data_IF_118658932352
#
_entry.id   IF_118658932352
#
_cell.length_a   1.000
_cell.length_b   1.000
_cell.length_c   1.000
_cell.angle_alpha   90.00
_cell.angle_beta   90.00
_cell.angle_gamma   90.00
#
_symmetry.space_group_name_H-M   'P 1'
#
loop_
_entity.id
_entity.type
_entity.pdbx_description
1 polymer ?
#
# COMPACT_ATOMS: atom_id res chain seq x y z
N UNK A 1 -8.82 -48.92 4.58
CA UNK A 1 -8.13 -48.21 3.40
C UNK A 1 -8.26 -49.25 2.26
N UNK A 2 -8.48 -48.74 0.96
CA UNK A 2 -8.29 -49.48 -0.21
C UNK A 2 -7.21 -50.49 -0.46
N UNK A 3 -5.51 -49.50 -0.39
CA UNK A 3 -3.88 -49.98 -0.49
C UNK A 3 -3.82 -50.13 0.27
N UNK A 4 -2.11 -51.18 0.49
CA UNK A 4 -1.49 -51.41 1.89
C UNK A 4 -0.55 -50.56 2.07
N UNK A 5 0.13 -50.25 0.53
CA UNK A 5 1.05 -48.97 0.44
C UNK A 5 0.33 -48.15 -0.41
N UNK A 6 1.40 -46.29 0.20
CA UNK A 6 1.16 -45.27 -0.21
C UNK A 6 2.59 -44.74 -0.91
N UNK A 7 2.96 -44.63 -2.13
CA UNK A 7 4.00 -43.80 -2.29
C UNK A 7 3.52 -42.03 -1.95
N UNK A 8 4.98 -42.04 -1.15
CA UNK A 8 4.84 -40.43 -0.55
C UNK A 8 5.06 -39.88 -1.84
N UNK A 9 5.12 -38.15 -1.29
CA UNK A 9 5.86 -37.27 -1.87
C UNK A 9 7.27 -37.37 -2.54
N UNK A 10 7.84 -38.09 -1.94
CA UNK A 10 9.58 -37.84 -2.83
C UNK A 10 9.43 -39.39 -4.16
N UNK A 11 8.30 -40.28 -4.24
CA UNK A 11 7.98 -40.57 -5.40
C UNK A 11 7.14 -40.02 -6.41
N UNK A 12 6.24 -39.38 -5.95
CA UNK A 12 5.18 -38.47 -6.59
C UNK A 12 5.50 -37.55 -7.62
N UNK A 13 6.52 -36.25 -6.62
CA UNK A 13 7.14 -35.35 -7.40
C UNK A 13 8.25 -35.92 -8.83
N UNK A 14 8.87 -36.54 -8.24
CA UNK A 14 9.56 -37.01 -9.41
C UNK A 14 8.63 -37.71 -10.50
N UNK A 15 7.53 -38.25 -10.75
CA UNK A 15 7.21 -39.40 -11.46
C UNK A 15 6.64 -38.44 -12.04
N UNK A 16 5.57 -37.48 -11.33
CA UNK A 16 4.20 -36.77 -12.23
C UNK A 16 5.07 -35.52 -12.93
N UNK A 17 6.12 -35.36 -12.08
CA UNK A 17 6.58 -33.69 -13.24
C UNK A 17 7.74 -34.31 -14.50
N UNK A 18 8.28 -35.73 -13.92
CA UNK A 18 8.67 -36.51 -15.76
C UNK A 18 7.43 -36.30 -16.45
N UNK A 19 6.22 -37.09 -16.17
CA UNK A 19 5.27 -37.33 -17.25
C UNK A 19 4.44 -36.40 -17.67
N UNK A 20 4.36 -34.77 -17.19
CA UNK A 20 4.28 -33.44 -17.67
C UNK A 20 5.19 -33.44 -18.29
N UNK A 21 6.05 -33.80 -18.86
CA UNK A 21 7.29 -33.04 -19.32
C UNK A 21 8.12 -31.70 -18.58
N UNK A 22 8.04 -31.89 -17.66
CA UNK A 22 8.75 -30.67 -16.44
C UNK A 22 10.31 -30.59 -16.57
N UNK A 23 10.78 -29.59 -16.80
CA UNK A 23 12.40 -29.86 -17.06
C UNK A 23 12.66 -29.09 -15.64
N UNK A 24 12.80 -28.99 -14.86
CA UNK A 24 13.17 -28.10 -13.29
C UNK A 24 12.05 -28.43 -12.17
N UNK A 25 11.96 -29.10 -11.63
CA UNK A 25 11.01 -29.58 -10.16
C UNK A 25 11.41 -28.73 -9.03
N UNK A 26 10.59 -28.20 -8.86
CA UNK A 26 10.96 -27.03 -7.54
C UNK A 26 10.56 -27.30 -6.46
N UNK A 27 11.38 -27.17 -5.41
CA UNK A 27 10.64 -27.64 -4.07
C UNK A 27 11.03 -26.52 -2.92
N UNK A 28 10.77 -26.88 -1.81
CA UNK A 28 10.98 -25.89 -0.49
C UNK A 28 12.63 -26.67 -0.27
N UNK A 29 13.68 -26.19 0.94
CA UNK A 29 14.85 -26.43 0.97
C UNK A 29 15.16 -27.43 2.08
N UNK A 30 13.66 -27.84 2.40
CA UNK A 30 13.66 -29.30 3.34
C UNK A 30 13.60 -30.15 2.60
N UNK A 31 13.77 -30.61 1.42
CA UNK A 31 13.75 -31.52 0.46
C UNK A 31 15.40 -31.32 0.11
N UNK A 32 16.11 -30.83 0.03
CA UNK A 32 17.22 -30.89 -0.33
C UNK A 32 18.18 -32.35 0.17
N UNK A 33 18.10 -32.83 1.32
CA UNK A 33 18.35 -33.81 1.71
C UNK A 33 18.09 -34.57 1.03
N UNK A 34 16.44 -34.94 0.19
CA UNK A 34 15.88 -35.82 -0.50
C UNK A 34 16.55 -35.91 -2.06
N UNK A 35 17.13 -35.67 -2.15
CA UNK A 35 17.75 -35.11 -3.94
C UNK A 35 18.26 -36.50 -4.05
N UNK A 36 18.92 -37.16 -3.45
CA UNK A 36 19.31 -38.50 -3.65
C UNK A 36 18.24 -39.41 -4.01
N UNK A 37 17.34 -39.46 -3.46
CA UNK A 37 16.11 -40.29 -3.61
C UNK A 37 15.64 -39.76 -4.80
N UNK A 38 15.53 -38.62 -4.69
CA UNK A 38 14.25 -38.25 -6.45
C UNK A 38 15.20 -38.18 -7.42
N UNK A 39 16.87 -38.30 -7.39
CA UNK A 39 17.98 -39.06 -8.67
C UNK A 39 17.73 -40.15 -8.97
N UNK A 40 17.39 -41.40 -8.12
CA UNK A 40 17.31 -42.06 -7.66
C UNK A 40 15.75 -42.58 -8.36
N UNK A 41 14.55 -42.44 -8.22
CA UNK A 41 13.31 -42.54 -8.59
C UNK A 41 13.60 -42.28 -10.15
N UNK A 42 13.98 -41.14 -10.84
CA UNK A 42 13.88 -40.65 -11.74
C UNK A 42 14.92 -41.88 -12.70
N UNK A 43 16.00 -41.76 -12.31
CA UNK A 43 17.05 -43.00 -12.98
C UNK A 43 16.50 -44.40 -13.20
N UNK A 44 15.82 -44.96 -12.23
CA UNK A 44 14.77 -46.43 -12.14
C UNK A 44 13.48 -46.55 -12.77
N UNK A 45 12.87 -45.69 -12.71
CA UNK A 45 11.48 -45.62 -13.60
C UNK A 45 11.48 -45.28 -14.77
N UNK A 46 10.73 -46.15 -15.31
CA UNK A 46 10.68 -45.97 -16.95
C UNK A 46 9.17 -44.38 -17.57
N UNK A 47 9.89 -43.07 -17.75
CA UNK A 47 9.70 -42.23 -17.50
C UNK A 47 10.00 -41.12 -19.01
N UNK A 48 9.17 -40.62 -19.54
CA UNK A 48 9.47 -39.86 -20.91
C UNK A 48 10.27 -38.81 -20.73
N UNK A 49 10.22 -37.79 -19.47
CA UNK A 49 11.50 -37.06 -19.65
C UNK A 49 12.32 -37.34 -18.21
N UNK A 50 13.68 -36.38 -18.01
CA UNK A 50 14.37 -37.06 -16.65
C UNK A 50 14.23 -35.16 -16.04
N UNK A 51 13.50 -34.74 -15.20
CA UNK A 51 13.72 -33.44 -14.64
C UNK A 51 14.72 -33.21 -13.47
N UNK A 52 15.04 -32.35 -13.05
CA UNK A 52 15.99 -31.90 -12.35
C UNK A 52 15.77 -31.05 -10.79
N UNK A 53 15.80 -31.42 -9.85
CA UNK A 53 15.00 -31.27 -8.37
C UNK A 53 16.20 -29.62 -8.12
N UNK A 54 15.36 -28.79 -7.87
CA UNK A 54 15.84 -27.24 -7.70
C UNK A 54 15.15 -26.90 -6.21
N UNK A 55 15.95 -26.84 -5.40
CA UNK A 55 15.41 -26.31 -3.91
C UNK A 55 15.57 -25.01 -3.94
N UNK A 56 15.03 -24.29 -2.92
CA UNK A 56 15.20 -23.15 -2.56
C UNK A 56 14.32 -22.73 -1.07
N UNK A 57 14.76 -21.21 -0.59
CA UNK A 57 14.23 -21.18 0.92
C UNK A 57 12.76 -20.43 0.91
N UNK A 58 12.37 -20.54 1.57
CA UNK A 58 10.84 -20.32 2.15
C UNK A 58 10.69 -18.73 1.83
N UNK A 59 9.96 -18.15 1.64
CA UNK A 59 9.93 -16.46 1.73
C UNK A 59 9.29 -16.30 3.12
N UNK A 60 10.31 -15.66 3.90
CA UNK A 60 9.86 -15.20 5.33
C UNK A 60 9.71 -13.69 5.27
N UNK A 61 8.31 -13.11 5.45
CA UNK A 61 7.90 -11.81 5.81
C UNK A 61 7.92 -11.50 7.78
N UNK A 62 8.41 -10.01 8.06
CA UNK A 62 7.93 -9.85 9.49
C UNK A 62 6.67 -9.59 9.74
N UNK A 63 6.63 -9.39 11.35
CA UNK A 63 5.17 -9.32 11.22
C UNK A 63 3.72 -9.74 10.66
N UNK A 64 4.29 -10.55 9.51
CA UNK A 64 3.11 -11.88 9.05
C UNK A 64 3.19 -13.30 9.61
N UNK A 65 2.11 -13.42 9.62
CA UNK A 65 1.89 -15.26 9.99
C UNK A 65 1.66 -15.83 8.67
N UNK A 66 2.83 -16.82 8.35
CA UNK A 66 3.06 -17.33 7.27
C UNK A 66 2.38 -19.02 7.04
N UNK A 67 1.82 -18.85 8.57
CA UNK A 67 1.89 -20.56 8.40
C UNK A 67 -0.11 -21.04 7.95
N UNK A 68 0.06 -21.75 7.28
CA UNK A 68 -1.75 -22.39 6.98
C UNK A 68 -2.31 -22.48 8.26
N UNK A 69 -1.70 -23.24 8.85
CA UNK A 69 -2.06 -23.74 10.29
C UNK A 69 -2.73 -22.83 11.07
N UNK A 70 -1.87 -22.09 11.29
CA UNK A 70 -2.16 -20.85 11.59
C UNK A 70 -3.32 -20.02 11.21
N UNK A 71 -3.13 -19.64 9.98
CA UNK A 71 -3.92 -18.58 9.45
C UNK A 71 -5.55 -19.54 9.41
N UNK A 72 -5.63 -21.11 9.01
CA UNK A 72 -6.85 -21.59 9.29
C UNK A 72 -7.52 -21.60 10.68
N UNK A 73 -6.87 -21.44 11.86
CA UNK A 73 -7.20 -21.28 13.11
C UNK A 73 -8.17 -19.98 13.05
N UNK A 74 -7.81 -18.42 12.49
CA UNK A 74 -8.24 -17.54 12.79
C UNK A 74 -9.45 -17.44 11.95
N UNK A 75 -9.47 -18.61 11.01
CA UNK A 75 -10.84 -18.42 10.16
C UNK A 75 -11.63 -19.41 11.09
N UNK A 76 -11.31 -19.77 11.40
CA UNK A 76 -12.22 -21.05 12.28
C UNK A 76 -12.90 -20.53 13.24
N UNK A 77 -12.49 -19.99 14.07
CA UNK A 77 -12.28 -19.00 15.11
C UNK A 77 -13.47 -17.55 15.04
N UNK A 78 -13.24 -17.49 13.37
CA UNK A 78 -14.36 -16.44 13.16
C UNK A 78 -13.55 -15.00 13.51
N UNK A 79 -11.99 -14.68 13.84
CA UNK A 79 -11.55 -13.79 14.21
C UNK A 79 -11.43 -12.69 12.79
N UNK A 80 -11.16 -13.33 11.57
CA UNK A 80 -11.20 -13.14 10.62
C UNK A 80 -12.55 -13.18 9.92
N UNK A 81 -12.73 -12.68 9.04
CA UNK A 81 -14.24 -12.66 8.24
C UNK A 81 -14.53 -14.26 6.90
N UNK A 82 -12.48 -14.56 6.69
CA UNK A 82 -12.54 -15.52 5.96
C UNK A 82 -11.56 -15.62 5.07
N UNK A 83 -10.75 -16.30 4.33
CA UNK A 83 -9.52 -16.25 3.61
C UNK A 83 -8.87 -15.11 2.45
N UNK A 84 -10.17 -14.40 2.74
CA UNK A 84 -9.87 -13.11 1.53
C UNK A 84 -10.11 -12.03 2.74
N UNK A 85 -10.31 -11.59 3.92
CA UNK A 85 -9.97 -10.85 4.82
C UNK A 85 -8.50 -10.12 4.43
N UNK A 86 -8.98 -8.34 4.38
CA UNK A 86 -7.65 -7.65 4.16
C UNK A 86 -6.65 -7.96 5.00
N UNK A 87 -6.88 -8.21 6.56
CA UNK A 87 -5.79 -8.89 7.49
C UNK A 87 -5.24 -9.73 7.13
N UNK A 88 -5.46 -10.68 6.46
CA UNK A 88 -4.75 -12.00 6.02
C UNK A 88 -3.39 -11.88 4.80
N UNK A 89 -2.61 -12.01 5.01
CA UNK A 89 -1.81 -12.42 3.65
C UNK A 89 -1.84 -13.54 2.84
N UNK A 90 -3.06 -13.19 2.22
CA UNK A 90 -3.00 -14.16 1.20
C UNK A 90 -3.29 -13.49 0.02
N UNK A 91 -3.20 -14.12 -1.45
CA UNK A 91 -3.12 -13.29 -2.21
C UNK A 91 -4.71 -12.41 -2.16
N UNK A 92 -5.83 -13.05 -1.45
CA UNK A 92 -6.90 -12.71 -2.41
C UNK A 92 -6.92 -11.62 -0.79
N UNK A 93 -6.49 -11.88 0.40
CA UNK A 93 -6.60 -10.78 1.26
C UNK A 93 -5.60 -9.47 0.94
N UNK A 94 -4.56 -9.49 0.56
CA UNK A 94 -4.28 -8.64 0.05
C UNK A 94 -4.66 -7.73 -1.42
N UNK A 95 -4.91 -8.36 -2.39
CA UNK A 95 -6.25 -7.89 -3.74
C UNK A 95 -7.13 -6.91 -2.71
N UNK A 96 -7.81 -7.40 -1.68
CA UNK A 96 -8.93 -6.63 -1.30
C UNK A 96 -8.32 -5.73 -0.23
N UNK A 97 -7.17 -5.84 0.12
CA UNK A 97 -6.49 -4.43 0.64
C UNK A 97 -6.07 -3.59 0.15
N UNK A 98 -6.05 -3.96 -1.34
CA UNK A 98 -5.37 -2.94 -2.66
C UNK A 98 -4.19 -3.13 -3.43
N UNK A 99 -3.40 -3.87 -2.93
CA UNK A 99 -2.12 -4.70 -3.48
C UNK A 99 -2.14 -4.65 -4.61
N UNK A 100 -1.67 -4.34 -5.62
CA UNK A 100 -1.66 -4.64 -7.25
C UNK A 100 -0.91 -5.55 -7.88
N UNK A 101 -1.23 -6.54 -8.59
CA UNK A 101 -0.18 -7.71 -8.90
C UNK A 101 1.27 -7.20 -9.55
N UNK A 102 1.34 -5.96 -9.96
CA UNK A 102 3.00 -5.43 -10.21
C UNK A 102 3.79 -5.36 -9.11
N UNK A 103 3.20 -4.73 -8.47
CA UNK A 103 3.42 -4.34 -6.58
C UNK A 103 4.12 -5.91 -5.79
N UNK A 104 3.37 -6.67 -6.33
CA UNK A 104 3.66 -7.93 -5.75
C UNK A 104 5.11 -8.82 -6.44
N UNK A 105 4.86 -8.69 -8.29
CA UNK A 105 5.57 -9.02 -8.68
C UNK A 105 7.26 -8.57 -8.61
N UNK A 106 7.35 -7.27 -8.23
CA UNK A 106 8.53 -6.21 -8.33
C UNK A 106 8.69 -6.55 -6.70
N UNK A 107 8.16 -6.97 -6.15
CA UNK A 107 8.33 -7.45 -4.81
C UNK A 107 9.48 -8.67 -4.66
N UNK A 108 8.66 -9.59 -5.50
CA UNK A 108 9.18 -11.05 -5.67
C UNK A 108 10.86 -11.08 -5.97
N UNK A 109 10.51 -10.12 -7.62
CA UNK A 109 12.08 -9.76 -8.30
C UNK A 109 12.51 -9.35 -7.44
N UNK A 110 12.75 -8.23 -6.76
CA UNK A 110 14.22 -7.40 -6.06
C UNK A 110 14.56 -8.49 -4.68
N UNK A 111 13.55 -9.49 -3.97
CA UNK A 111 14.41 -9.96 -3.41
C UNK A 111 14.61 -10.96 -3.67
N UNK A 112 14.55 -11.35 -4.97
CA UNK A 112 14.93 -13.13 -5.41
C UNK A 112 14.66 -14.33 -5.28
N UNK A 113 15.62 -15.62 -5.59
CA UNK A 113 15.49 -16.78 -5.35
C UNK A 113 17.03 -17.01 -4.36
N UNK A 114 16.57 -17.54 -3.38
CA UNK A 114 17.98 -17.83 -2.87
C UNK A 114 17.70 -19.15 -1.86
N UNK A 115 18.67 -19.87 -1.71
CA UNK A 115 18.76 -21.16 -1.26
C UNK A 115 19.45 -21.11 0.92
N UNK A 116 19.34 -19.64 1.07
CA UNK A 116 19.96 -19.13 2.68
C UNK A 116 18.37 -18.28 2.98
N UNK A 117 17.59 -18.70 3.68
CA UNK A 117 16.38 -18.80 4.50
C UNK A 117 16.69 -16.75 4.94
N UNK A 118 15.96 -16.05 4.57
CA UNK A 118 15.88 -14.51 4.90
C UNK A 118 14.27 -14.43 5.75
N UNK A 119 14.33 -13.42 6.07
CA UNK A 119 13.16 -12.60 6.68
C UNK A 119 13.02 -11.21 5.97
N UNK A 120 11.98 -10.77 5.00
CA UNK A 120 12.39 -9.34 4.61
C UNK A 120 11.55 -8.68 5.41
N UNK A 121 11.54 -7.47 5.48
CA UNK A 121 10.78 -6.51 6.16
C UNK A 121 9.34 -6.67 5.23
N UNK A 122 7.97 -6.48 6.29
CA UNK A 122 6.98 -5.87 5.68
C UNK A 122 6.93 -4.55 4.80
N UNK A 123 7.54 -3.67 5.23
CA UNK A 123 7.95 -2.17 5.29
C UNK A 123 8.42 -2.19 3.56
N UNK A 124 8.85 -3.61 3.01
CA UNK A 124 9.40 -3.11 1.78
C UNK A 124 8.34 -3.92 0.73
N UNK A 125 7.22 -4.89 1.16
CA UNK A 125 6.22 -4.85 0.45
C UNK A 125 5.41 -3.96 0.15
N UNK A 126 5.17 -2.84 1.25
CA UNK A 126 4.27 -1.57 1.41
C UNK A 126 4.99 -0.73 0.14
N UNK A 127 6.33 -0.60 0.48
CA UNK A 127 7.14 0.51 -0.72
C UNK A 127 7.33 -0.17 -1.99
N UNK A 128 7.17 -1.23 -2.55
CA UNK A 128 6.41 -2.03 -3.68
C UNK A 128 5.51 -1.04 -4.33
N UNK A 129 4.21 -1.02 -3.41
CA UNK A 129 3.01 -0.97 -3.86
C UNK A 129 3.11 0.32 -3.11
N UNK A 130 3.48 1.07 -3.15
CA UNK A 130 3.64 2.86 -2.75
C UNK A 130 4.21 3.38 -4.12
N UNK A 131 5.52 2.64 -4.69
CA UNK A 131 5.65 2.99 -5.91
C UNK A 131 4.68 3.14 -6.94
N UNK A 132 3.92 1.84 -7.27
CA UNK A 132 3.09 1.28 -8.20
C UNK A 132 1.86 2.46 -8.10
N UNK A 133 1.14 2.85 -6.83
CA UNK A 133 0.30 3.33 -6.85
C UNK A 133 0.71 4.73 -6.83
N UNK A 134 1.96 5.50 -6.98
CA UNK A 134 2.44 6.67 -7.46
C UNK A 134 1.91 6.65 -8.74
N UNK A 135 2.58 5.94 -9.83
CA UNK A 135 2.58 6.17 -10.74
C UNK A 135 0.62 5.88 -11.29
N UNK A 136 0.30 5.56 -10.86
CA UNK A 136 -1.31 5.19 -11.52
C UNK A 136 -2.40 5.54 -10.79
N UNK A 137 -2.16 5.75 -9.32
CA UNK A 137 -3.73 6.14 -8.72
C UNK A 137 -3.74 7.49 -8.44
N UNK A 138 -5.23 7.72 -8.56
CA UNK A 138 -5.59 9.18 -8.99
C UNK A 138 -5.30 9.75 -7.32
N UNK A 139 -5.33 10.82 -6.94
CA UNK A 139 -4.92 11.76 -5.85
C UNK A 139 -6.23 12.07 -5.33
N UNK A 140 -6.96 11.43 -4.40
CA UNK A 140 -7.93 12.69 -3.85
C UNK A 140 -7.60 12.99 -2.46
N UNK A 141 -8.08 14.39 -2.22
CA UNK A 141 -7.73 14.99 -0.89
C UNK A 141 -9.06 14.40 0.13
N UNK A 142 -8.46 14.14 1.14
CA UNK A 142 -9.72 13.48 2.67
C UNK A 142 -9.15 14.03 3.54
N UNK A 143 -10.13 14.47 4.37
CA UNK A 143 -10.19 15.17 5.28
C UNK A 143 -11.02 14.33 6.83
N UNK A 144 -10.09 14.06 7.60
CA UNK A 144 -10.44 12.95 8.63
C UNK A 144 -11.15 13.75 9.49
N UNK A 145 -10.77 14.77 10.29
CA UNK A 145 -10.76 15.53 11.40
C UNK A 145 -10.82 16.90 10.96
N UNK A 146 -12.50 17.42 10.38
CA UNK A 146 -12.45 18.33 9.80
C UNK A 146 -12.53 19.43 10.76
N UNK A 147 -11.97 20.62 10.18
CA UNK A 147 -11.81 22.47 10.95
C UNK A 147 -12.40 23.03 9.71
N UNK A 148 -13.22 23.74 10.06
CA UNK A 148 -13.92 25.38 9.29
C UNK A 148 -12.94 26.17 9.12
N UNK A 149 -12.41 26.01 7.80
CA UNK A 149 -11.71 27.70 6.78
C UNK A 149 -12.60 28.45 6.58
N UNK A 150 -12.33 29.65 7.19
CA UNK A 150 -13.31 30.62 6.67
C UNK A 150 -12.26 31.45 6.26
N UNK A 151 -12.50 31.94 4.91
CA UNK A 151 -11.78 32.88 4.02
C UNK A 151 -12.58 34.67 4.31
N UNK A 152 -11.73 35.24 4.77
CA UNK A 152 -13.21 36.40 5.49
C UNK A 152 -12.84 37.26 4.79
N UNK A 153 -12.31 37.60 3.26
CA UNK A 153 -11.83 38.77 2.46
C UNK A 153 -12.47 37.89 1.18
N UNK A 154 -13.01 36.79 1.01
CA UNK A 154 -13.75 36.30 0.26
C UNK A 154 -14.78 36.47 0.32
N UNK A 155 -15.42 37.02 -1.39
CA UNK A 155 -17.10 37.60 -1.09
C UNK A 155 -18.39 36.26 -1.12
N UNK A 156 -18.96 36.94 -0.36
CA UNK A 156 -20.07 35.98 0.71
C UNK A 156 -20.93 35.59 -1.15
N UNK A 157 -21.39 34.19 -0.80
CA UNK A 157 -22.44 33.58 -1.76
C UNK A 157 -21.59 32.90 -3.04
N UNK A 158 -20.28 33.76 -3.40
CA UNK A 158 -19.51 33.76 -4.52
C UNK A 158 -18.69 31.45 -4.44
N UNK A 159 -18.78 31.82 -5.65
CA UNK A 159 -18.19 30.38 -6.15
C UNK A 159 -17.18 30.45 -7.39
N UNK A 160 -16.23 29.66 -7.57
CA UNK A 160 -15.60 29.43 -8.52
C UNK A 160 -15.06 28.23 -8.53
N UNK A 161 -14.54 27.37 -10.12
CA UNK A 161 -14.27 26.51 -10.08
C UNK A 161 -12.83 26.76 -10.37
N UNK A 162 -12.06 25.83 -9.85
CA UNK A 162 -10.61 25.73 -10.22
C UNK A 162 -9.94 24.10 -10.49
N UNK A 163 -9.43 23.69 -11.40
CA UNK A 163 -8.73 22.86 -11.69
C UNK A 163 -7.47 22.08 -10.91
N UNK A 164 -7.57 21.06 -10.77
CA UNK A 164 -6.29 20.38 -10.13
C UNK A 164 -6.23 19.09 -11.02
N UNK A 165 -4.94 18.52 -10.80
CA UNK A 165 -4.14 17.46 -11.42
C UNK A 165 -4.51 16.06 -10.77
N UNK A 166 -5.61 15.23 -11.76
CA UNK A 166 -5.41 13.83 -10.66
C UNK A 166 -4.39 13.16 -9.75
N UNK A 167 -3.16 13.28 -10.68
CA UNK A 167 -1.84 13.19 -10.15
C UNK A 167 -0.49 13.59 -10.38
N UNK A 168 -0.05 14.31 -9.80
CA UNK A 168 1.12 15.41 -10.07
C UNK A 168 2.25 14.91 -10.67
N UNK A 169 2.51 13.06 -10.33
CA UNK A 169 3.90 12.65 -10.95
C UNK A 169 3.36 11.80 -12.28
N UNK A 170 1.92 12.08 -12.42
CA UNK A 170 1.46 11.28 -13.70
C UNK A 170 0.86 11.93 -14.58
N UNK A 171 1.26 13.49 -15.16
CA UNK A 171 0.53 14.56 -16.04
C UNK A 171 -0.60 13.77 -16.95
N UNK A 172 -0.38 12.78 -17.96
CA UNK A 172 -1.03 12.23 -18.30
C UNK A 172 -2.47 11.65 -17.74
N UNK A 173 -2.13 11.76 -16.56
CA UNK A 173 -3.64 10.99 -15.75
C UNK A 173 -4.79 12.05 -15.81
N UNK A 174 -4.32 13.42 -16.54
CA UNK A 174 -5.37 14.69 -16.39
C UNK A 174 -5.73 15.22 -15.22
N UNK A 175 -6.66 16.13 -15.61
CA UNK A 175 -7.14 17.22 -14.56
C UNK A 175 -8.97 16.79 -13.79
N UNK A 176 -8.96 17.53 -12.92
CA UNK A 176 -10.64 17.39 -12.14
C UNK A 176 -10.77 18.68 -11.79
N UNK A 177 -12.04 19.18 -11.82
CA UNK A 177 -12.46 20.01 -11.27
C UNK A 177 -13.13 20.56 -9.70
N UNK A 178 -12.51 21.60 -8.96
CA UNK A 178 -12.95 21.50 -7.47
C UNK A 178 -13.60 23.07 -7.54
N UNK A 179 -14.47 23.02 -6.31
CA UNK A 179 -15.37 24.31 -6.11
C UNK A 179 -14.97 24.80 -5.03
N UNK A 180 -14.17 26.34 -5.22
CA UNK A 180 -13.56 26.81 -3.99
C UNK A 180 -14.71 27.85 -3.76
N UNK A 181 -14.86 28.16 -2.45
CA UNK A 181 -15.78 29.32 -2.05
C UNK A 181 -15.17 29.80 -0.48
N UNK A 182 -16.36 31.08 -0.07
CA UNK A 182 -15.62 30.91 0.99
C UNK A 182 -15.37 30.86 2.33
N UNK A 183 -16.23 29.33 2.31
CA UNK A 183 -16.06 28.43 3.56
C UNK A 183 -16.00 26.97 2.77
N UNK A 184 -14.47 26.52 3.53
CA UNK A 184 -13.76 25.26 3.14
C UNK A 184 -13.78 24.57 4.54
N UNK A 185 -13.11 23.00 4.18
CA UNK A 185 -12.72 22.14 5.61
C UNK A 185 -11.08 21.86 5.47
N UNK A 186 -10.20 22.32 6.19
CA UNK A 186 -9.03 21.34 6.54
C UNK A 186 -8.68 20.62 7.47
N UNK A 187 -8.17 19.68 7.30
CA UNK A 187 -7.67 19.04 8.58
C UNK A 187 -6.73 19.63 9.58
N UNK A 188 -7.50 19.08 10.74
CA UNK A 188 -7.26 19.47 12.25
C UNK A 188 -5.79 19.95 12.78
N UNK A 189 -5.03 19.20 12.15
CA UNK A 189 -3.28 18.81 12.15
C UNK A 189 -3.08 20.27 11.41
N UNK A 190 -3.89 20.69 10.04
CA UNK A 190 -3.08 21.53 9.37
C UNK A 190 -3.26 22.82 9.70
N UNK A 191 -3.58 23.30 11.13
CA UNK A 191 -4.08 24.41 11.80
C UNK A 191 -3.17 24.32 13.31
N UNK A 192 -2.08 25.13 13.97
CA UNK A 192 -1.37 25.23 14.91
C UNK A 192 -1.64 26.41 15.71
N UNK A 193 -2.28 27.55 16.49
CA UNK A 193 -2.35 28.46 17.36
C UNK A 193 -1.01 28.75 17.60
N UNK A 194 -0.04 27.69 18.82
CA UNK A 194 1.37 27.57 19.36
C UNK A 194 1.98 27.04 18.26
N UNK A 195 2.40 27.38 17.08
CA UNK A 195 3.36 26.73 16.44
C UNK A 195 4.22 26.04 16.97
N UNK A 196 4.58 24.92 16.68
CA UNK A 196 6.25 24.26 16.87
C UNK A 196 7.67 24.16 15.95
N UNK A 197 8.67 24.70 16.18
CA UNK A 197 9.59 24.45 15.47
C UNK A 197 9.40 23.95 14.06
N UNK A 198 9.50 23.96 13.18
CA UNK A 198 9.65 24.07 11.68
C UNK A 198 8.16 23.30 11.43
N UNK A 199 7.04 24.30 11.73
CA UNK A 199 5.96 24.11 11.78
C UNK A 199 5.02 25.08 10.06
N UNK A 200 5.30 24.51 9.19
CA UNK A 200 4.82 25.15 7.44
C UNK A 200 3.44 24.97 7.26
N UNK A 201 2.55 24.78 8.71
CA UNK A 201 1.43 24.98 8.15
C UNK A 201 0.57 26.57 8.90
N UNK A 202 -0.48 25.94 8.43
CA UNK A 202 -1.99 27.32 9.29
C UNK A 202 -1.24 28.03 10.55
N UNK A 203 -0.69 29.16 10.43
CA UNK A 203 -1.26 29.79 12.63
C UNK A 203 -1.04 31.06 12.32
N UNK A 204 -1.55 32.07 13.07
CA UNK A 204 -1.82 32.97 13.42
C UNK A 204 -0.81 34.05 13.04
N UNK A 205 -1.45 34.84 11.61
CA UNK A 205 -0.09 35.54 11.38
C UNK A 205 1.28 34.88 10.99
N UNK A 206 1.06 33.35 10.50
CA UNK A 206 1.87 33.27 10.26
C UNK A 206 2.55 32.89 8.90
N UNK A 207 3.10 31.83 7.97
CA UNK A 207 3.45 31.95 6.75
C UNK A 207 2.35 31.92 5.67
N UNK A 208 2.47 32.36 4.69
CA UNK A 208 1.24 32.17 3.43
C UNK A 208 1.50 30.42 3.28
N UNK A 209 -0.03 30.17 3.07
CA UNK A 209 -0.36 28.60 3.09
C UNK A 209 -0.88 28.69 1.76
N UNK A 210 -0.57 27.53 0.11
CA UNK A 210 -1.54 27.64 -0.64
C UNK A 210 -2.51 26.19 -0.39
N UNK A 211 -3.79 26.48 -0.76
CA UNK A 211 -4.95 25.65 -0.94
C UNK A 211 -4.64 24.95 -2.54
N UNK A 212 -4.62 24.31 -2.68
CA UNK A 212 -4.48 23.17 -3.47
C UNK A 212 -5.21 23.55 -5.11
N UNK A 213 -4.40 23.95 -5.60
CA UNK A 213 -5.57 24.19 -7.11
C UNK A 213 -5.90 26.12 -6.99
N UNK A 214 -5.76 26.48 -5.62
CA UNK A 214 -6.83 27.69 -5.52
C UNK A 214 -5.80 28.89 -5.36
N UNK A 215 -5.67 29.79 -3.90
CA UNK A 215 -5.10 30.24 -3.57
C UNK A 215 -4.17 30.96 -2.11
N UNK A 216 -2.60 31.75 -2.07
CA UNK A 216 -2.11 31.34 -1.10
C UNK A 216 -3.30 32.35 0.16
N UNK A 217 -2.95 31.90 1.05
CA UNK A 217 -3.79 32.41 2.53
C UNK A 217 -3.20 32.31 3.62
N UNK A 218 -3.37 33.70 4.34
CA UNK A 218 -2.66 33.47 5.36
C UNK A 218 -3.75 33.63 6.46
N UNK A 219 -3.15 32.80 7.33
CA UNK A 219 -4.36 32.58 9.04
C UNK A 219 -4.09 33.88 9.58
N UNK A 220 -5.73 33.95 9.54
CA UNK A 220 -5.76 35.59 10.89
C UNK A 220 -6.07 35.23 12.13
N UNK A 221 -6.43 33.92 12.90
CA UNK A 221 -6.99 33.48 13.77
C UNK A 221 -7.88 32.35 13.46
N UNK A 222 -8.41 31.89 15.31
CA UNK A 222 -9.32 31.00 14.96
C UNK A 222 -10.18 31.12 16.13
N UNK A 223 -11.55 30.32 15.98
CA UNK A 223 -12.33 30.21 17.28
C UNK A 223 -12.95 28.74 17.78
N UNK A 224 -12.44 28.94 19.16
CA UNK A 224 -13.02 27.89 20.16
C UNK A 224 -14.03 27.52 20.76
N UNK A 225 -14.57 26.39 20.85
CA UNK A 225 -15.64 25.69 21.66
C UNK A 225 -15.53 26.47 23.27
N UNK A 226 -16.15 25.86 23.43
CA UNK A 226 -16.23 26.08 25.39
C UNK A 226 -14.86 25.26 25.88
N UNK A 227 -14.71 23.90 25.29
CA UNK A 227 -13.83 22.75 25.66
C UNK A 227 -12.45 23.45 25.12
N UNK A 228 -12.30 23.91 24.66
CA UNK A 228 -11.29 25.06 24.11
C UNK A 228 -10.59 24.34 22.87
N UNK A 229 -11.54 23.58 21.94
CA UNK A 229 -11.27 22.97 20.95
C UNK A 229 -11.12 23.92 19.45
N UNK A 230 -10.66 24.13 18.83
CA UNK A 230 -10.52 24.70 17.51
C UNK A 230 -11.70 24.23 16.64
N UNK A 231 -13.14 25.47 16.19
CA UNK A 231 -13.98 24.60 15.57
C UNK A 231 -13.90 25.70 14.23
N UNK A 232 -13.52 26.57 14.09
CA UNK A 232 -12.88 27.32 12.86
C UNK A 232 -11.85 28.00 12.90
N UNK A 233 -11.35 28.09 11.54
CA UNK A 233 -10.11 28.97 11.39
C UNK A 233 -10.08 30.19 10.09
N UNK A 234 -9.89 31.32 10.65
CA UNK A 234 -9.83 32.23 9.89
C UNK A 234 -8.86 32.87 9.02
N UNK A 235 -8.97 32.93 7.35
CA UNK A 235 -8.03 33.41 6.58
C UNK A 235 -8.47 34.48 5.67
N UNK A 236 -7.47 35.07 5.56
CA UNK A 236 -7.24 35.96 3.97
C UNK A 236 -6.29 35.55 2.68
N UNK A 237 -7.08 35.32 1.60
CA UNK A 237 -6.44 35.22 0.04
C UNK A 237 -6.17 36.21 -0.22
N UNK A 238 -5.15 35.97 -1.07
CA UNK A 238 -4.43 36.61 -1.93
C UNK A 238 -5.17 36.90 -3.72
N UNK A 239 -5.56 37.59 -3.77
CA UNK A 239 -6.73 37.39 -5.07
C UNK A 239 -5.51 37.41 -6.32
N UNK A 240 -4.08 37.71 -6.15
CA UNK A 240 -3.12 37.67 -7.59
C UNK A 240 -2.38 36.79 -7.26
N UNK A 241 -2.75 35.47 -6.55
CA UNK A 241 -1.98 34.43 -6.37
C UNK A 241 -2.70 32.87 -6.91
N UNK A 242 -3.59 33.21 -7.55
CA UNK A 242 -3.85 31.71 -8.55
C UNK A 242 -2.72 31.10 -8.50
N UNK A 243 -2.91 29.73 -8.42
CA UNK A 243 -1.68 28.63 -8.93
C UNK A 243 -0.27 29.06 -8.79
N UNK A 244 -0.05 30.31 -7.47
CA UNK A 244 1.49 30.66 -7.31
C UNK A 244 2.10 30.14 -6.14
N UNK A 245 3.03 30.30 -5.91
CA UNK A 245 3.98 29.68 -4.57
C UNK A 245 4.34 30.61 -3.68
N UNK A 246 4.44 30.68 -2.45
CA UNK A 246 4.47 31.38 -1.69
C UNK A 246 5.95 32.31 -1.52
N UNK A 247 5.78 33.50 -0.86
CA UNK A 247 6.60 33.86 -1.18
C UNK A 247 8.19 33.76 -0.41
N UNK A 248 7.71 33.21 0.87
CA UNK A 248 8.13 33.02 1.96
C UNK A 248 8.50 31.36 1.63
N UNK A 249 8.57 30.71 0.93
CA UNK A 249 9.07 28.87 0.62
C UNK A 249 8.46 28.09 1.70
#
# INVERSE_FOLDING_TARGET
DKWCIYPMYDFAHPIQDALEGITHSLCSLEFEAHRPLYDWVVNNVSVPNKPRQIEFARLGIDHTVMSKRKLRKLVEEGIVSGWDDPRMPTLCGLRRRGFTPKAIRNFCDRIGVAKSASVVEYSFLEHCLREDLNEKAERTMGVLHPVKLVITNYPEGKSETVTVENNPTAPASGTHEITFSRECWIEADDFMEVPVPKYKRLTPNGPECRLKGAYLITCTGCKKDENGNVVEVYAEYDPNSPGGDPADG
#
